data_IF_958468801512
#
_entry.id   IF_958468801512
#
_cell.length_a   1.000
_cell.length_b   1.000
_cell.length_c   1.000
_cell.angle_alpha   90.00
_cell.angle_beta   90.00
_cell.angle_gamma   90.00
#
_symmetry.space_group_name_H-M   'P 1'
#
loop_
_entity.id
_entity.type
_entity.pdbx_description
1 polymer ?
#
# COMPACT_ATOMS: atom_id res chain seq x y z
N UNK A 1 37.42 0.64 4.94
CA UNK A 1 36.01 1.39 4.33
C UNK A 1 34.92 -0.26 5.02
N UNK A 2 34.01 0.25 5.15
CA UNK A 2 32.95 -0.48 6.59
C UNK A 2 31.64 -0.08 5.42
N UNK A 3 30.67 -1.35 5.31
CA UNK A 3 29.27 -1.18 4.75
C UNK A 3 28.13 -1.44 5.42
N UNK A 4 27.08 -0.44 5.94
CA UNK A 4 26.43 -1.03 6.37
C UNK A 4 24.91 -0.92 5.31
N UNK A 5 24.17 -2.22 5.54
CA UNK A 5 22.96 -2.08 4.78
C UNK A 5 21.79 -1.82 5.40
N UNK A 6 20.38 -1.24 5.13
CA UNK A 6 19.36 -1.46 5.86
C UNK A 6 18.05 -1.60 4.56
N UNK A 7 17.62 -2.01 4.51
CA UNK A 7 16.24 -2.69 3.78
C UNK A 7 15.07 -2.32 4.42
N UNK A 8 14.28 -1.54 3.73
CA UNK A 8 12.73 -1.64 4.22
C UNK A 8 12.34 -0.10 5.08
N UNK A 9 13.56 0.18 5.82
CA UNK A 9 13.69 1.59 6.52
C UNK A 9 14.88 1.83 6.43
N UNK A 10 15.56 3.19 7.31
CA UNK A 10 16.38 3.75 7.65
C UNK A 10 16.83 2.84 8.93
N UNK A 11 18.21 2.52 9.36
CA UNK A 11 18.63 2.02 10.59
C UNK A 11 18.30 3.40 11.39
N UNK A 12 18.74 2.81 12.80
CA UNK A 12 19.40 3.48 13.77
C UNK A 12 19.48 4.43 13.89
N UNK A 13 19.11 5.73 14.38
CA UNK A 13 19.43 7.10 14.90
C UNK A 13 20.75 7.57 15.40
N UNK A 14 21.58 7.52 14.49
CA UNK A 14 22.95 8.00 15.14
C UNK A 14 23.53 9.00 14.77
N UNK A 15 22.74 10.27 13.79
CA UNK A 15 23.08 11.74 14.34
C UNK A 15 21.90 12.42 13.88
N UNK A 16 22.05 13.69 14.68
CA UNK A 16 20.56 14.51 14.90
C UNK A 16 19.89 14.61 13.56
N UNK A 17 20.49 15.45 12.60
CA UNK A 17 20.18 15.53 11.39
C UNK A 17 19.70 14.84 10.29
N UNK A 18 19.85 13.82 10.46
CA UNK A 18 19.49 12.83 9.68
C UNK A 18 18.37 12.77 9.42
N UNK A 19 17.89 12.70 8.15
CA UNK A 19 16.30 12.65 7.47
C UNK A 19 16.15 10.67 7.80
N UNK A 20 14.96 10.73 8.16
CA UNK A 20 14.76 9.26 8.68
C UNK A 20 13.44 9.27 7.64
N UNK A 21 13.58 8.07 6.51
CA UNK A 21 12.72 8.13 6.00
C UNK A 21 11.35 6.89 5.70
N UNK A 22 10.38 7.27 6.24
CA UNK A 22 9.31 6.09 6.08
C UNK A 22 9.51 4.41 5.77
N UNK A 23 8.91 3.98 6.17
CA UNK A 23 9.45 2.04 6.21
C UNK A 23 8.46 2.17 4.90
N UNK A 24 9.48 1.52 3.86
CA UNK A 24 8.76 1.11 3.13
C UNK A 24 9.51 -0.35 1.92
N UNK A 25 8.90 -1.15 1.82
CA UNK A 25 9.23 -2.36 0.83
C UNK A 25 10.60 -2.17 -0.30
N UNK A 26 10.16 -0.89 -0.74
CA UNK A 26 10.84 -0.23 -2.13
C UNK A 26 12.51 0.92 -1.59
N UNK A 27 12.32 0.76 -0.15
CA UNK A 27 13.42 1.23 0.55
C UNK A 27 14.56 0.54 0.74
N UNK A 28 16.20 1.43 0.26
CA UNK A 28 17.13 0.39 0.70
C UNK A 28 18.35 1.75 0.84
N UNK A 29 19.08 1.72 1.92
CA UNK A 29 20.11 2.47 2.26
C UNK A 29 21.31 1.60 2.58
N UNK A 30 22.33 2.22 2.01
CA UNK A 30 24.01 2.50 2.28
C UNK A 30 24.65 2.87 2.68
N UNK A 31 25.19 2.82 4.32
CA UNK A 31 26.00 3.60 4.87
C UNK A 31 27.13 3.08 4.52
N UNK A 32 28.27 4.36 3.85
CA UNK A 32 29.79 3.93 3.54
C UNK A 32 30.51 4.66 4.37
N UNK A 33 31.19 3.94 4.96
CA UNK A 33 32.47 4.52 5.97
C UNK A 33 33.95 4.73 4.79
N UNK A 34 34.24 5.61 4.64
CA UNK A 34 35.44 6.11 3.65
C UNK A 34 36.77 5.96 4.86
N UNK A 35 38.29 5.82 4.36
CA UNK A 35 39.38 5.59 5.03
C UNK A 35 39.46 6.92 5.76
N UNK A 36 39.12 7.88 4.43
CA UNK A 36 39.67 9.60 4.66
C UNK A 36 38.37 10.47 3.33
N UNK A 37 38.00 11.65 4.08
CA UNK A 37 37.38 12.50 3.63
C UNK A 37 37.28 12.53 2.10
N UNK A 38 38.56 12.66 1.63
CA UNK A 38 39.33 12.75 0.26
C UNK A 38 38.56 11.67 -0.50
N UNK A 39 38.88 10.35 0.07
CA UNK A 39 38.37 9.34 -0.60
C UNK A 39 37.31 8.82 -0.78
N UNK A 40 36.32 9.73 -0.15
CA UNK A 40 35.02 9.88 -0.63
C UNK A 40 34.75 10.49 -1.48
N UNK A 41 35.66 12.19 -1.70
CA UNK A 41 34.92 12.90 -2.58
C UNK A 41 35.48 12.51 -3.87
N UNK A 42 36.68 11.99 -4.03
CA UNK A 42 36.99 11.39 -5.18
C UNK A 42 36.39 10.47 -5.78
N UNK A 43 35.59 9.20 -5.01
CA UNK A 43 34.72 7.78 -5.68
C UNK A 43 33.01 8.59 -5.97
N UNK A 44 33.09 9.60 -5.40
CA UNK A 44 31.29 10.16 -5.07
C UNK A 44 30.73 9.80 -6.98
N UNK A 45 31.54 10.40 -7.77
CA UNK A 45 30.23 10.47 -8.68
C UNK A 45 30.99 9.24 -9.42
N UNK A 46 31.98 8.06 -9.63
CA UNK A 46 32.05 6.97 -10.07
C UNK A 46 31.55 5.82 -9.29
N UNK A 47 30.45 6.20 -8.19
CA UNK A 47 29.69 5.27 -7.50
C UNK A 47 28.12 5.57 -8.00
N UNK A 48 28.08 7.07 -7.65
CA UNK A 48 26.96 7.60 -8.58
C UNK A 48 26.75 7.14 -9.95
N UNK A 49 27.27 6.95 -10.71
CA UNK A 49 27.72 6.70 -12.21
C UNK A 49 27.17 5.04 -12.42
N UNK A 50 27.93 4.53 -11.45
CA UNK A 50 27.91 2.98 -11.41
C UNK A 50 26.34 2.31 -11.07
N UNK A 51 25.60 3.16 -10.02
CA UNK A 51 24.97 2.48 -9.16
C UNK A 51 23.48 3.23 -10.30
N UNK A 52 23.54 4.33 -11.23
CA UNK A 52 22.52 4.59 -11.74
C UNK A 52 22.84 4.14 -13.09
N UNK A 53 23.83 3.42 -13.83
CA UNK A 53 23.69 2.55 -14.95
C UNK A 53 23.21 1.02 -14.79
N UNK A 54 23.62 0.40 -13.46
CA UNK A 54 23.18 -0.54 -13.11
C UNK A 54 21.98 -0.95 -12.76
N UNK A 55 21.74 -0.16 -12.16
CA UNK A 55 20.13 0.01 -11.56
C UNK A 55 19.27 1.08 -12.03
N UNK A 56 18.66 1.27 -13.36
CA UNK A 56 18.02 2.10 -13.79
C UNK A 56 16.86 2.37 -13.69
N UNK A 57 15.64 1.31 -12.81
CA UNK A 57 14.54 1.28 -12.13
C UNK A 57 14.98 1.65 -10.73
N UNK A 58 16.12 2.38 -9.93
CA UNK A 58 16.12 2.87 -9.21
C UNK A 58 16.52 4.00 -8.83
N UNK A 59 15.60 4.80 -7.84
CA UNK A 59 16.20 6.65 -7.39
C UNK A 59 17.26 6.61 -6.31
N UNK A 60 18.51 6.58 -7.00
CA UNK A 60 19.58 6.42 -6.60
C UNK A 60 20.63 7.81 -5.91
N UNK A 61 20.14 8.31 -4.63
CA UNK A 61 20.98 9.64 -3.96
C UNK A 61 22.27 9.18 -3.55
N UNK A 62 23.05 9.40 -3.49
CA UNK A 62 24.59 9.55 -3.06
C UNK A 62 24.59 11.24 -2.03
N UNK A 63 24.56 10.85 -0.81
CA UNK A 63 24.72 12.56 0.05
C UNK A 63 25.79 11.85 1.30
N UNK A 64 26.33 12.88 1.32
CA UNK A 64 27.22 13.48 2.48
C UNK A 64 26.50 13.42 3.99
N UNK A 65 26.75 12.91 4.84
CA UNK A 65 26.35 13.46 6.30
C UNK A 65 27.08 15.31 6.42
N UNK A 66 25.83 16.04 6.62
CA UNK A 66 25.98 17.36 6.99
C UNK A 66 25.33 17.98 8.31
N UNK A 67 25.78 18.91 8.52
CA UNK A 67 24.86 19.36 9.77
C UNK A 67 23.76 20.25 9.26
N UNK A 68 23.32 20.65 8.18
CA UNK A 68 22.58 21.53 7.34
C UNK A 68 21.22 20.49 7.08
N UNK A 69 19.77 21.05 7.41
CA UNK A 69 18.77 20.00 7.42
C UNK A 69 18.44 20.50 6.10
N UNK A 70 18.79 19.99 5.18
CA UNK A 70 18.06 20.19 3.84
C UNK A 70 18.45 19.28 2.72
N UNK A 71 16.99 18.48 2.82
CA UNK A 71 16.91 17.25 1.78
C UNK A 71 17.42 17.86 0.15
N UNK A 72 16.56 18.59 -0.27
CA UNK A 72 16.92 19.28 -1.48
C UNK A 72 17.24 20.48 -1.08
N UNK A 73 18.24 21.00 -2.52
CA UNK A 73 19.01 22.10 -2.45
C UNK A 73 18.45 22.92 -3.65
N UNK A 74 17.12 22.72 -4.46
CA UNK A 74 16.09 23.37 -4.84
C UNK A 74 14.69 22.92 -5.08
N UNK A 75 13.99 23.78 -4.67
CA UNK A 75 12.41 23.21 -4.62
C UNK A 75 11.32 23.92 -5.09
N UNK A 76 10.74 23.77 -6.37
CA UNK A 76 9.22 23.99 -7.04
C UNK A 76 8.34 23.90 -6.15
N UNK A 77 7.62 24.55 -5.25
CA UNK A 77 6.71 24.10 -4.56
C UNK A 77 5.23 25.00 -5.27
N UNK A 78 4.30 24.13 -5.18
CA UNK A 78 2.89 24.60 -5.65
C UNK A 78 1.68 24.48 -4.88
N UNK A 79 1.16 25.61 -4.34
CA UNK A 79 0.06 25.12 -3.78
C UNK A 79 -1.24 25.57 -4.64
N UNK A 80 -2.65 24.82 -3.97
CA UNK A 80 -3.80 24.97 -4.87
C UNK A 80 -4.81 24.05 -4.83
N UNK A 81 -6.00 23.81 -4.61
CA UNK A 81 -6.88 23.17 -3.87
C UNK A 81 -7.29 21.81 -5.19
N UNK A 82 -6.92 22.01 -6.81
CA UNK A 82 -6.98 20.85 -7.64
C UNK A 82 -5.87 20.27 -8.12
N UNK A 83 -5.52 19.09 -7.38
CA UNK A 83 -5.19 17.71 -7.56
C UNK A 83 -4.71 17.90 -9.31
N UNK A 84 -5.16 17.89 -10.29
CA UNK A 84 -5.02 18.03 -11.44
C UNK A 84 -3.94 19.23 -12.01
N UNK A 85 -4.65 19.84 -11.85
CA UNK A 85 -3.41 21.42 -12.06
C UNK A 85 -2.20 21.62 -11.34
N UNK A 86 -2.23 20.99 -10.22
CA UNK A 86 -0.84 20.78 -9.70
C UNK A 86 0.19 19.81 -9.87
N UNK A 87 -0.18 18.48 -10.25
CA UNK A 87 0.23 17.95 -11.63
C UNK A 87 0.83 18.26 -12.62
N UNK A 88 0.10 19.38 -13.52
CA UNK A 88 0.19 19.69 -14.62
C UNK A 88 1.40 20.85 -14.47
N UNK A 89 1.20 21.37 -13.40
CA UNK A 89 2.78 22.89 -13.01
C UNK A 89 3.67 21.74 -12.30
N UNK A 90 3.66 20.59 -11.69
CA UNK A 90 4.53 20.07 -11.26
C UNK A 90 5.77 19.60 -12.68
N UNK A 91 4.99 18.51 -13.53
CA UNK A 91 5.03 17.95 -14.56
C UNK A 91 5.63 19.59 -15.73
N UNK A 92 5.19 20.60 -15.71
CA UNK A 92 6.25 21.85 -16.58
C UNK A 92 7.05 22.05 -15.78
N UNK A 93 7.61 22.49 -14.58
CA UNK A 93 8.52 22.47 -13.64
C UNK A 93 9.41 21.33 -13.44
N UNK A 94 8.87 20.38 -13.82
CA UNK A 94 10.41 18.65 -14.08
C UNK A 94 10.73 19.35 -15.29
N UNK A 95 10.04 19.29 -16.44
CA UNK A 95 10.52 19.35 -18.49
C UNK A 95 11.67 20.94 -17.82
N UNK A 96 11.14 21.74 -16.81
CA UNK A 96 12.36 22.80 -16.81
C UNK A 96 13.26 22.48 -16.40
N UNK A 97 13.69 21.88 -15.48
CA UNK A 97 14.65 21.44 -14.53
C UNK A 97 15.37 20.39 -15.21
N UNK A 98 14.78 19.90 -16.05
CA UNK A 98 15.35 18.77 -16.65
C UNK A 98 16.58 19.22 -17.65
N UNK A 99 15.99 20.39 -18.61
CA UNK A 99 16.79 21.11 -19.63
C UNK A 99 18.34 21.67 -19.19
N UNK A 100 18.50 21.69 -17.40
CA UNK A 100 19.60 22.33 -16.74
C UNK A 100 20.60 21.17 -17.03
N UNK A 101 21.52 21.52 -17.15
CA UNK A 101 22.78 20.35 -16.98
C UNK A 101 23.11 20.05 -15.41
N UNK A 102 22.89 21.26 -14.61
CA UNK A 102 23.30 21.22 -13.46
C UNK A 102 22.31 21.02 -12.22
N UNK A 103 20.53 20.04 -13.03
CA UNK A 103 19.92 20.29 -11.84
C UNK A 103 20.06 18.48 -12.13
N UNK A 104 20.13 17.31 -11.24
CA UNK A 104 19.71 16.22 -11.19
C UNK A 104 18.84 15.47 -10.38
N UNK A 105 18.56 14.17 -10.39
CA UNK A 105 17.27 13.36 -9.56
C UNK A 105 16.18 14.13 -9.34
N UNK A 106 15.65 14.71 -10.38
CA UNK A 106 14.47 15.37 -10.21
C UNK A 106 13.34 14.28 -9.74
N UNK A 107 12.80 14.70 -8.87
CA UNK A 107 11.70 13.65 -8.34
C UNK A 107 10.44 14.73 -7.87
N UNK A 108 9.23 14.54 -7.50
CA UNK A 108 7.99 15.11 -7.13
C UNK A 108 7.93 14.42 -4.98
N UNK A 109 7.38 15.13 -4.87
CA UNK A 109 6.84 14.97 -3.19
C UNK A 109 5.62 14.00 -3.12
N UNK A 110 4.93 13.79 -4.33
CA UNK A 110 3.98 12.79 -4.54
C UNK A 110 4.07 11.53 -5.18
N UNK A 111 3.92 10.69 -4.72
CA UNK A 111 3.85 9.50 -4.96
C UNK A 111 2.96 8.90 -6.20
N UNK A 112 3.59 8.31 -7.00
CA UNK A 112 2.82 7.79 -8.26
C UNK A 112 1.41 7.17 -7.89
N UNK A 113 0.42 7.29 -9.20
CA UNK A 113 -0.81 6.82 -8.58
C UNK A 113 -0.83 5.52 -8.46
N UNK A 114 -1.76 5.11 -7.65
CA UNK A 114 -2.22 3.25 -7.57
C UNK A 114 -3.67 3.10 -7.46
N UNK A 115 -3.59 1.60 -8.18
CA UNK A 115 -4.23 1.55 -8.77
C UNK A 115 -5.92 0.98 -7.48
N UNK A 116 -6.79 2.00 -7.22
CA UNK A 116 -7.68 1.57 -5.63
C UNK A 116 -8.99 0.62 -6.57
N UNK A 117 -9.07 -0.05 -5.62
CA UNK A 117 -10.48 -0.93 -5.88
C UNK A 117 -11.53 -0.43 -5.19
N UNK A 118 -12.58 0.38 -5.68
CA UNK A 118 -13.82 1.59 -5.59
C UNK A 118 -14.77 0.30 -5.78
N UNK A 119 -15.43 0.22 -4.78
CA UNK A 119 -17.22 -0.21 -4.72
C UNK A 119 -18.30 0.57 -4.61
N UNK A 120 -18.88 0.80 -5.58
CA UNK A 120 -20.09 1.28 -5.28
C UNK A 120 -20.99 0.56 -4.37
N UNK A 121 -20.93 0.89 -2.68
CA UNK A 121 -21.98 -0.15 -2.23
C UNK A 121 -23.21 0.42 -2.09
N UNK A 122 -24.29 -0.75 -2.22
CA UNK A 122 -25.88 -0.78 -2.33
C UNK A 122 -25.79 -0.99 -0.84
N UNK A 123 -25.90 0.01 0.00
CA UNK A 123 -26.74 -0.19 1.74
C UNK A 123 -28.11 -0.47 1.88
N UNK A 124 -29.32 -0.35 0.88
CA UNK A 124 -30.53 -1.01 1.24
C UNK A 124 -30.27 -2.90 0.76
N UNK A 125 -29.95 -2.80 -0.14
CA UNK A 125 -29.42 -4.27 -0.82
C UNK A 125 -28.92 -5.12 0.67
N UNK A 126 -27.33 -4.95 1.19
CA UNK A 126 -26.38 -4.86 1.77
C UNK A 126 -27.24 -5.08 3.38
N UNK A 127 -28.35 -4.61 3.47
CA UNK A 127 -29.26 -4.17 5.07
C UNK A 127 -30.05 -5.54 4.99
N UNK A 128 -30.75 -5.81 3.71
CA UNK A 128 -31.63 -6.50 3.85
C UNK A 128 -31.10 -7.75 3.91
N UNK A 129 -29.65 -8.54 3.52
CA UNK A 129 -29.06 -9.52 3.67
C UNK A 129 -28.12 -9.43 5.01
N UNK A 130 -28.64 -8.91 5.98
CA UNK A 130 -27.82 -8.58 7.12
C UNK A 130 -26.38 -8.12 7.41
N UNK A 131 -25.68 -7.64 6.13
CA UNK A 131 -24.60 -7.01 5.90
C UNK A 131 -24.38 -5.73 6.39
N UNK A 132 -23.07 -5.95 7.30
CA UNK A 132 -22.44 -4.55 7.38
C UNK A 132 -21.24 -4.03 6.12
N UNK A 133 -21.13 -2.65 6.66
CA UNK A 133 -19.75 -2.35 5.87
C UNK A 133 -18.69 -3.03 5.82
N UNK A 134 -18.25 -3.22 7.05
CA UNK A 134 -16.78 -3.87 7.69
C UNK A 134 -16.94 -5.25 7.54
N UNK A 135 -18.71 -6.33 7.41
CA UNK A 135 -18.33 -7.67 6.45
C UNK A 135 -17.73 -7.29 5.09
N UNK A 136 -18.09 -6.07 4.79
CA UNK A 136 -18.15 -6.05 2.85
C UNK A 136 -16.22 -6.06 3.10
N UNK A 137 -15.74 -5.12 3.64
CA UNK A 137 -14.39 -4.69 4.00
C UNK A 137 -13.15 -5.94 4.20
N UNK A 138 -13.92 -6.66 5.55
CA UNK A 138 -13.03 -7.94 5.74
C UNK A 138 -13.09 -9.00 5.42
N UNK A 139 -13.59 -9.38 4.11
CA UNK A 139 -14.48 -10.24 3.35
C UNK A 139 -13.68 -9.80 2.18
N UNK A 140 -13.30 -8.59 1.44
CA UNK A 140 -12.71 -8.44 0.11
C UNK A 140 -11.29 -8.37 1.08
N UNK A 141 -10.83 -8.04 1.88
CA UNK A 141 -9.43 -7.96 2.69
C UNK A 141 -8.86 -9.08 2.59
N UNK A 142 -9.78 -10.38 3.04
CA UNK A 142 -9.05 -11.72 2.87
C UNK A 142 -9.17 -12.67 1.17
N UNK A 143 -10.06 -11.48 1.04
CA UNK A 143 -10.27 -12.49 -0.94
C UNK A 143 -9.13 -11.86 -1.43
N UNK A 144 -8.47 -10.52 -0.93
CA UNK A 144 -7.47 -9.89 -2.01
C UNK A 144 -5.71 -10.24 -0.58
N UNK A 145 -5.85 -9.03 -0.36
CA UNK A 145 -4.01 -9.43 0.39
C UNK A 145 -4.11 -10.25 1.77
N UNK A 146 -5.21 -10.59 1.76
CA UNK A 146 -5.29 -12.03 3.51
C UNK A 146 -5.21 -11.17 4.35
N UNK A 147 -6.28 -11.25 5.82
CA UNK A 147 -6.25 -10.62 7.51
C UNK A 147 -4.87 -11.21 8.17
N UNK A 148 -3.71 -11.02 8.46
CA UNK A 148 -3.20 -10.99 9.51
C UNK A 148 -3.49 -11.93 10.94
N UNK A 149 -3.57 -13.07 11.04
CA UNK A 149 -4.14 -13.81 11.91
C UNK A 149 -2.88 -14.24 13.23
N UNK A 150 -1.38 -13.85 12.93
CA UNK A 150 -0.20 -14.47 14.10
C UNK A 150 0.91 -14.21 13.62
N UNK A 151 1.67 -14.59 13.81
CA UNK A 151 3.39 -14.82 13.60
C UNK A 151 3.97 -15.53 14.12
N UNK A 152 4.57 -16.22 12.90
CA UNK A 152 5.35 -17.24 12.86
C UNK A 152 6.83 -17.15 13.44
N UNK A 153 7.61 -17.67 14.44
CA UNK A 153 9.05 -17.28 15.13
C UNK A 153 10.16 -18.23 14.68
N UNK A 154 11.63 -17.92 13.78
CA UNK A 154 12.22 -18.52 13.52
C UNK A 154 13.33 -18.14 14.06
N UNK A 155 13.79 -18.51 15.16
CA UNK A 155 15.01 -17.73 15.46
C UNK A 155 14.53 -16.45 15.64
N UNK A 156 15.20 -15.36 14.74
CA UNK A 156 15.09 -14.31 14.77
C UNK A 156 14.09 -13.57 14.17
N UNK A 157 13.99 -14.37 13.03
CA UNK A 157 13.15 -13.88 11.78
C UNK A 157 11.44 -13.99 12.29
N UNK A 158 10.89 -13.20 12.14
CA UNK A 158 9.56 -13.11 12.28
C UNK A 158 8.15 -13.38 10.99
N UNK A 159 7.63 -14.35 10.39
CA UNK A 159 6.87 -14.59 9.44
C UNK A 159 5.47 -14.36 9.98
N UNK A 160 4.78 -13.38 9.13
CA UNK A 160 3.25 -13.25 9.70
C UNK A 160 2.28 -14.24 8.96
N UNK A 161 1.28 -14.77 9.77
CA UNK A 161 0.57 -15.66 8.96
C UNK A 161 -0.37 -14.75 8.41
N UNK A 162 -0.86 -15.39 6.95
CA UNK A 162 -1.95 -14.56 6.46
C UNK A 162 -3.48 -15.21 6.67
N UNK A 163 -4.41 -15.44 6.91
CA UNK A 163 -5.54 -15.75 6.36
C UNK A 163 -6.23 -15.60 4.81
N UNK A 164 -6.78 -15.87 4.23
CA UNK A 164 -6.63 -15.49 2.51
C UNK A 164 -7.89 -16.50 2.08
N UNK A 165 -8.90 -16.22 1.40
CA UNK A 165 -10.19 -16.50 0.99
C UNK A 165 -9.37 -16.74 -0.37
N UNK A 166 -9.26 -18.33 -0.96
CA UNK A 166 -9.21 -18.64 -2.61
C UNK A 166 -10.13 -19.15 -3.25
N UNK A 167 -10.23 -19.18 -4.60
CA UNK A 167 -11.25 -19.85 -5.31
C UNK A 167 -11.60 -21.50 -5.20
N UNK A 168 -12.52 -21.58 -5.95
CA UNK A 168 -12.53 -23.38 -5.37
C UNK A 168 -11.29 -24.64 -5.75
N UNK A 169 -10.06 -23.66 -6.91
CA UNK A 169 -9.11 -24.48 -7.27
C UNK A 169 -7.88 -24.24 -6.63
N UNK A 170 -8.32 -23.31 -5.20
CA UNK A 170 -7.08 -23.03 -4.73
C UNK A 170 -6.39 -22.14 -5.11
N UNK A 171 -6.71 -21.17 -6.02
CA UNK A 171 -6.09 -19.74 -6.13
C UNK A 171 -6.68 -18.67 -5.84
N UNK A 172 -5.93 -17.84 -6.08
CA UNK A 172 -6.41 -16.35 -5.88
C UNK A 172 -7.85 -16.08 -6.30
N UNK A 173 -8.79 -15.30 -6.28
CA UNK A 173 -9.75 -14.65 -6.22
C UNK A 173 -9.78 -13.48 -7.54
N UNK A 174 -9.76 -13.97 -9.18
CA UNK A 174 -9.16 -13.38 -9.71
C UNK A 174 -10.39 -12.18 -10.17
N UNK A 175 -11.78 -12.34 -10.32
CA UNK A 175 -12.86 -11.82 -10.50
C UNK A 175 -13.51 -11.02 -8.87
N UNK A 176 -13.40 -10.01 -8.55
CA UNK A 176 -14.13 -9.72 -7.37
C UNK A 176 -15.64 -9.62 -7.31
N UNK A 177 -15.87 -9.29 -8.59
CA UNK A 177 -17.65 -9.36 -8.20
C UNK A 177 -18.12 -10.60 -8.29
N UNK A 178 -17.35 -12.09 -7.78
CA UNK A 178 -17.78 -13.03 -7.52
C UNK A 178 -17.27 -13.35 -6.02
N UNK A 179 -16.60 -12.07 -5.41
CA UNK A 179 -15.94 -12.78 -3.85
C UNK A 179 -16.83 -12.64 -3.21
N UNK A 180 -17.08 -14.06 -2.41
CA UNK A 180 -18.13 -14.39 -1.53
C UNK A 180 -17.46 -13.31 -0.16
N UNK A 181 -18.72 -12.10 0.20
CA UNK A 181 -19.17 -11.75 1.20
C UNK A 181 -19.76 -12.54 2.66
N UNK A 182 -19.29 -12.69 3.48
CA UNK A 182 -19.58 -13.13 4.77
C UNK A 182 -20.03 -12.25 5.74
N UNK A 183 -21.34 -12.22 6.57
CA UNK A 183 -21.85 -11.57 7.74
C UNK A 183 -20.70 -12.49 9.31
N UNK A 184 -20.37 -11.00 9.84
CA UNK A 184 -20.05 -11.38 10.82
C UNK A 184 -21.06 -11.82 12.11
N UNK A 185 -21.97 -11.82 11.32
CA UNK A 185 -23.29 -11.89 12.72
C UNK A 185 -24.44 -13.15 12.18
N UNK A 186 -24.75 -14.00 12.73
CA UNK A 186 -25.23 -15.01 12.54
C UNK A 186 -26.60 -14.85 12.17
N UNK A 187 -27.00 -15.33 10.61
CA UNK A 187 -28.39 -14.56 9.79
C UNK A 187 -29.24 -16.00 9.88
N UNK A 188 -30.23 -15.92 10.35
CA UNK A 188 -31.59 -16.72 10.23
C UNK A 188 -31.93 -16.76 8.78
N UNK A 189 -31.74 -16.05 7.81
CA UNK A 189 -32.39 -16.06 6.59
C UNK A 189 -32.20 -17.80 5.62
N UNK A 190 -30.40 -17.71 6.09
CA UNK A 190 -30.39 -19.57 5.74
C UNK A 190 -30.94 -20.65 6.43
N UNK A 191 -31.69 -20.52 7.67
CA UNK A 191 -32.75 -20.98 8.45
C UNK A 191 -33.73 -21.54 7.80
N UNK A 192 -34.28 -20.25 7.10
CA UNK A 192 -35.41 -20.27 6.47
C UNK A 192 -35.30 -20.90 5.49
N UNK A 193 -34.59 -21.41 4.67
CA UNK A 193 -34.67 -22.41 3.80
C UNK A 193 -35.26 -24.04 3.71
N UNK A 194 -35.99 -24.03 2.70
CA UNK A 194 -37.03 -25.11 3.54
C UNK A 194 -36.66 -26.47 3.58
N UNK A 195 -35.34 -27.21 2.89
CA UNK A 195 -34.44 -27.85 3.59
C UNK A 195 -34.26 -28.02 4.29
N UNK A 196 -33.51 -26.89 5.23
CA UNK A 196 -32.73 -26.53 6.60
C UNK A 196 -33.59 -26.69 7.50
N UNK A 197 -34.80 -25.93 7.33
CA UNK A 197 -36.04 -26.23 7.96
C UNK A 197 -37.22 -27.40 8.10
N UNK A 198 -36.66 -28.23 7.20
CA UNK A 198 -37.26 -29.93 7.32
C UNK A 198 -35.84 -30.61 7.81
N UNK A 199 -34.72 -30.15 7.54
CA UNK A 199 -33.39 -30.83 8.88
C UNK A 199 -33.93 -30.73 10.37
N UNK A 200 -34.26 -29.43 10.78
CA UNK A 200 -34.31 -28.81 11.85
C UNK A 200 -35.55 -29.57 12.45
N UNK A 201 -36.84 -29.48 12.02
CA UNK A 201 -38.17 -30.22 12.40
C UNK A 201 -37.77 -31.48 12.52
N UNK A 202 -36.77 -32.29 11.56
CA UNK A 202 -36.52 -33.60 11.68
C UNK A 202 -35.51 -33.93 12.68
N UNK A 203 -34.44 -33.01 13.50
CA UNK A 203 -33.83 -33.37 14.28
C UNK A 203 -32.45 -34.30 13.73
N UNK A 204 -32.93 -33.70 12.47
CA UNK A 204 -31.41 -34.46 11.64
C UNK A 204 -30.69 -33.81 11.41
N UNK A 205 -30.37 -32.56 11.58
CA UNK A 205 -29.17 -30.97 11.55
C UNK A 205 -28.11 -31.60 12.01
N UNK A 206 -27.19 -31.20 12.14
CA UNK A 206 -25.94 -31.54 12.20
C UNK A 206 -25.38 -29.91 12.64
N UNK A 207 -24.38 -29.78 13.82
CA UNK A 207 -24.14 -28.76 14.63
C UNK A 207 -23.11 -27.80 13.06
N UNK A 208 -22.47 -28.73 12.62
CA UNK A 208 -21.89 -28.34 11.25
C UNK A 208 -22.53 -27.04 10.29
N UNK A 209 -23.75 -28.09 9.87
CA UNK A 209 -24.83 -27.70 8.73
C UNK A 209 -25.30 -26.45 9.57
N UNK A 210 -25.58 -26.56 10.40
CA UNK A 210 -26.12 -25.19 11.81
C UNK A 210 -25.49 -23.92 11.38
N UNK A 211 -24.39 -24.73 11.93
CA UNK A 211 -23.20 -23.22 11.76
C UNK A 211 -23.04 -22.27 10.02
N UNK A 212 -22.82 -23.38 8.99
CA UNK A 212 -22.86 -23.34 7.97
C UNK A 212 -24.02 -22.32 7.11
N UNK A 213 -25.70 -22.89 7.68
CA UNK A 213 -27.07 -22.15 7.45
C UNK A 213 -26.71 -20.41 8.63
N UNK A 214 -26.28 -20.41 9.78
CA UNK A 214 -25.86 -19.14 10.02
C UNK A 214 -25.10 -18.66 9.39
N UNK A 215 -24.21 -18.70 9.14
CA UNK A 215 -23.01 -18.41 8.35
C UNK A 215 -23.34 -17.82 6.73
N UNK A 216 -24.41 -17.48 6.58
CA UNK A 216 -24.61 -17.14 4.88
C UNK A 216 -23.47 -16.48 4.41
N UNK A 217 -23.08 -16.60 3.56
CA UNK A 217 -22.14 -15.87 2.05
C UNK A 217 -22.72 -15.58 1.05
N UNK A 218 -22.71 -14.40 0.49
CA UNK A 218 -23.16 -13.11 -0.26
C UNK A 218 -22.15 -12.85 -1.81
N UNK A 219 -22.28 -13.32 -2.87
CA UNK A 219 -21.70 -12.51 -3.46
C UNK A 219 -21.65 -10.92 -3.87
N UNK A 220 -20.02 -10.61 -3.70
CA UNK A 220 -20.27 -9.40 -3.43
C UNK A 220 -21.30 -8.23 -5.10
N UNK A 221 -21.02 -9.07 -5.89
CA UNK A 221 -22.25 -8.27 -7.18
C UNK A 221 -23.68 -7.98 -6.93
N UNK A 222 -23.85 -9.01 -5.41
CA UNK A 222 -25.45 -8.11 -4.97
C UNK A 222 -25.51 -7.40 -4.05
N UNK A 223 -24.81 -6.68 -3.36
CA UNK A 223 -24.18 -5.99 -2.68
C UNK A 223 -23.60 -4.60 -3.12
N UNK A 224 -22.99 -4.85 -4.52
CA UNK A 224 -22.78 -3.67 -4.84
C UNK A 224 -23.10 -3.04 -6.53
N UNK A 225 -23.12 -1.81 -6.78
CA UNK A 225 -23.73 -1.30 -7.86
C UNK A 225 -22.69 -1.42 -8.95
N UNK A 226 -21.71 -1.40 -8.91
CA UNK A 226 -20.33 -1.37 -9.36
C UNK A 226 -19.12 -1.56 -8.51
N UNK A 227 -18.03 -2.46 -9.60
CA UNK A 227 -16.79 -2.77 -8.84
C UNK A 227 -15.98 -2.14 -9.77
N UNK A 228 -15.41 -1.08 -9.70
CA UNK A 228 -13.99 -0.29 -10.71
C UNK A 228 -12.60 -0.26 -9.82
N UNK A 229 -11.69 -0.08 -10.87
CA UNK A 229 -10.20 0.45 -10.22
C UNK A 229 -10.48 1.72 -11.15
N UNK A 230 -9.91 2.29 -9.79
CA UNK A 230 -9.26 3.85 -10.20
C UNK A 230 -8.02 4.32 -9.52
N UNK A 231 -7.31 5.07 -10.40
CA UNK A 231 -6.41 5.55 -9.98
C UNK A 231 -6.21 6.66 -9.00
N UNK A 232 -5.25 6.28 -7.94
CA UNK A 232 -5.64 7.75 -6.48
C UNK A 232 -4.31 8.10 -6.41
N UNK A 233 -4.21 9.15 -6.00
CA UNK A 233 -2.82 9.59 -5.31
C UNK A 233 -2.73 9.05 -3.93
N UNK A 234 -1.98 7.91 -3.09
CA UNK A 234 -2.13 7.35 -2.38
C UNK A 234 -1.61 8.49 -1.07
N UNK A 235 -1.01 9.40 -1.07
CA UNK A 235 -0.43 10.50 -0.03
C UNK A 235 -0.90 11.36 -0.90
N UNK A 236 -1.78 12.64 0.25
CA UNK A 236 -1.87 13.97 -0.91
C UNK A 236 -0.94 15.15 -0.25
N UNK A 237 0.44 15.51 0.31
CA UNK A 237 0.85 16.57 0.86
C UNK A 237 0.08 17.61 0.98
N UNK A 238 0.17 18.49 2.19
CA UNK A 238 -0.49 19.79 2.58
C UNK A 238 0.95 21.29 3.21
N UNK A 239 0.50 21.63 2.65
CA UNK A 239 0.93 22.94 3.25
C UNK A 239 0.32 24.31 3.62
N UNK A 240 0.29 24.23 5.16
CA UNK A 240 -0.71 25.37 6.03
C UNK A 240 -2.14 24.87 5.41
N UNK A 241 -2.65 24.10 5.22
CA UNK A 241 -3.97 23.67 5.22
C UNK A 241 -4.11 23.23 3.67
N UNK A 242 -3.32 23.84 2.69
CA UNK A 242 -3.37 23.95 1.78
C UNK A 242 -3.11 22.57 1.02
N UNK A 243 -3.51 22.15 -0.48
CA UNK A 243 -2.62 20.73 -1.03
C UNK A 243 -1.33 21.34 -1.44
N UNK A 244 -0.52 20.64 -1.40
CA UNK A 244 1.60 20.58 -2.06
C UNK A 244 1.61 19.91 -2.73
N UNK A 245 2.07 20.49 -3.81
CA UNK A 245 2.99 19.50 -4.72
C UNK A 245 4.54 20.21 -4.89
N UNK A 246 5.44 19.69 -4.69
CA UNK A 246 6.84 20.19 -5.10
C UNK A 246 7.20 19.14 -5.73
N UNK A 247 8.28 19.95 -6.67
CA UNK A 247 9.15 19.16 -7.82
C UNK A 247 10.50 19.73 -7.12
N UNK A 248 11.37 18.82 -6.85
CA UNK A 248 13.05 18.53 -5.70
C UNK A 248 14.21 18.13 -6.79
#
# INVERSE_FOLDING_TARGET
>A
THVTTSIGGTPARYNLVRNIANPSLSYGELIIDFTSPDALVDNMAEIQQYLSSHYPDAYVKLNRYNLMFKKYPIEAQFLGPDPAVLHRLADSARVIMEKSPEVRLITTNWDPQIPVLTIEYDQPAARTLGLSRNDVSMSLLTATSGIPIGSFYQGIHRDNIYLRCLNEKGKPIEDLNNAQVFSSLPSLNGLLNEETMVKLKSGTLSKEELVESLMGSTPLKQISKKVDIRWEDPVIPRYNGQRSQSVQ
#
